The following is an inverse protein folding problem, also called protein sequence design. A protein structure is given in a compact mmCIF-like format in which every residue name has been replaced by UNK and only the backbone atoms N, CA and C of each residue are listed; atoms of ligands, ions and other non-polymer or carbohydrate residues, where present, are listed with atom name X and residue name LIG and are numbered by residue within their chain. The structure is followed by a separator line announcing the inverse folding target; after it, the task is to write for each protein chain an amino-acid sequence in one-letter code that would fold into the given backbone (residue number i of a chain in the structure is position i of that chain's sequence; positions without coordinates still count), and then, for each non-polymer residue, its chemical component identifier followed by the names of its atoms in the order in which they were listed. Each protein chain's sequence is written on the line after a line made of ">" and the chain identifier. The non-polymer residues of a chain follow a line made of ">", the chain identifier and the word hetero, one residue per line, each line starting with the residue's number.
data_IF_736374124961
#
_entry.id   IF_736374124961
#
_cell.length_a   1.000
_cell.length_b   1.000
_cell.length_c   1.000
_cell.angle_alpha   90.00
_cell.angle_beta   90.00
_cell.angle_gamma   90.00
#
_symmetry.space_group_name_H-M   'P 1'
#
loop_
_entity.id
_entity.type
_entity.pdbx_description
1 polymer ?
#
# COMPACT_ATOMS: atom_id res chain seq x y z
N UNK A 1 -23.84 3.75 -10.01
CA UNK A 1 -23.74 2.29 -9.61
C UNK A 1 -22.27 2.34 -9.04
N UNK A 2 -22.09 2.55 -7.53
CA UNK A 2 -20.92 2.68 -7.00
C UNK A 2 -20.59 1.16 -6.68
N UNK A 3 -19.27 1.18 -7.75
CA UNK A 3 -18.56 -0.07 -7.22
C UNK A 3 -17.52 0.30 -5.86
N UNK A 4 -18.30 -0.09 -4.63
CA UNK A 4 -17.01 -0.23 -3.77
C UNK A 4 -16.33 -1.16 -4.00
N UNK A 5 -15.28 -0.63 -4.50
CA UNK A 5 -13.65 -1.62 -4.03
C UNK A 5 -13.79 -1.46 -2.58
N UNK A 6 -13.93 -2.88 -1.88
CA UNK A 6 -13.49 -3.29 -0.92
C UNK A 6 -12.07 -2.93 -0.29
N UNK A 7 -11.62 -2.24 -0.11
CA UNK A 7 -10.05 -1.97 0.21
C UNK A 7 -9.49 -2.88 1.83
N UNK A 8 -8.90 -3.84 1.52
CA UNK A 8 -8.09 -4.75 2.73
C UNK A 8 -6.32 -4.37 3.16
N UNK A 9 -7.00 -3.29 4.17
CA UNK A 9 -5.38 -3.24 4.59
C UNK A 9 -4.24 -4.53 4.70
N UNK A 10 -3.17 -4.96 4.30
CA UNK A 10 -2.67 -6.37 4.67
C UNK A 10 -1.96 -5.66 6.17
N UNK A 11 -1.31 -4.87 5.49
CA UNK A 11 -0.48 -4.26 6.84
C UNK A 11 -0.04 -2.75 6.68
N UNK A 12 -0.02 -1.93 8.00
CA UNK A 12 0.17 -0.71 8.36
C UNK A 12 1.24 -0.51 9.12
N UNK A 13 2.92 0.08 8.82
CA UNK A 13 4.25 -0.28 9.91
C UNK A 13 5.08 0.61 9.49
N UNK A 14 5.64 1.15 10.22
CA UNK A 14 7.32 1.54 9.69
C UNK A 14 8.05 0.53 9.45
N UNK A 15 9.28 0.57 8.30
CA UNK A 15 9.89 -0.06 8.43
C UNK A 15 10.61 -0.70 9.13
N UNK A 16 11.39 -0.56 10.35
CA UNK A 16 12.07 -0.78 11.54
C UNK A 16 11.14 -1.54 12.19
N UNK A 17 9.85 -1.75 12.14
CA UNK A 17 9.17 -2.38 12.86
C UNK A 17 8.22 -3.70 12.24
N UNK A 18 8.37 -4.08 10.97
CA UNK A 18 8.31 -4.95 10.11
C UNK A 18 8.75 -6.11 10.73
N UNK A 19 6.85 -6.92 10.96
CA UNK A 19 7.03 -8.69 11.31
C UNK A 19 7.83 -9.20 10.04
N UNK A 20 8.40 -10.56 10.42
CA UNK A 20 8.74 -11.24 9.03
C UNK A 20 7.92 -11.54 8.26
N UNK A 21 6.60 -12.01 8.55
CA UNK A 21 5.46 -11.64 7.87
C UNK A 21 5.29 -10.75 7.13
N UNK A 22 4.90 -9.49 7.53
CA UNK A 22 4.98 -8.37 6.23
C UNK A 22 5.87 -8.19 5.43
N UNK A 23 7.57 -8.63 6.34
CA UNK A 23 8.31 -8.42 4.91
C UNK A 23 8.38 -9.76 4.02
N UNK A 24 7.48 -10.94 4.52
CA UNK A 24 7.38 -11.61 3.15
C UNK A 24 6.27 -11.19 2.41
N UNK A 25 5.41 -10.56 2.87
CA UNK A 25 4.41 -9.76 2.34
C UNK A 25 4.81 -9.21 1.13
N UNK A 26 6.00 -8.38 1.44
CA UNK A 26 6.73 -7.42 0.56
C UNK A 26 7.33 -8.13 -0.35
N UNK A 27 8.20 -9.04 0.05
CA UNK A 27 9.36 -9.83 -0.87
C UNK A 27 7.98 -10.40 -1.98
N UNK A 28 6.64 -11.02 -1.92
CA UNK A 28 5.81 -11.02 -2.65
C UNK A 28 5.13 -10.42 -3.84
N UNK A 29 5.39 -9.12 -3.51
CA UNK A 29 4.52 -7.77 -3.83
C UNK A 29 5.38 -7.20 -5.28
N UNK A 30 5.14 -7.29 -6.22
CA UNK A 30 5.80 -6.53 -8.10
C UNK A 30 4.76 -5.82 -8.56
N UNK A 31 5.70 -4.90 -8.38
CA UNK A 31 5.02 -3.59 -9.05
C UNK A 31 5.40 -3.74 -10.44
N UNK A 32 4.24 -2.77 -10.80
CA UNK A 32 3.72 -2.60 -12.56
C UNK A 32 3.80 -0.95 -12.71
N UNK A 33 3.41 -0.10 -12.13
CA UNK A 33 3.63 1.46 -11.50
C UNK A 33 3.79 1.81 -10.66
N UNK A 34 4.28 2.98 -11.06
CA UNK A 34 4.79 3.95 -9.47
C UNK A 34 3.95 5.26 -9.66
N UNK A 35 3.39 5.94 -8.84
CA UNK A 35 3.27 7.59 -8.70
C UNK A 35 3.81 8.28 -8.07
N UNK A 36 4.63 9.12 -7.52
CA UNK A 36 4.41 10.31 -6.25
C UNK A 36 3.40 11.50 -6.06
N UNK A 37 2.78 11.14 -5.05
CA UNK A 37 1.78 12.18 -4.93
C UNK A 37 2.22 13.15 -3.99
N UNK A 38 2.35 14.51 -4.16
CA UNK A 38 2.59 15.38 -3.94
C UNK A 38 1.29 16.39 -2.56
N UNK A 39 1.75 16.09 -1.45
CA UNK A 39 0.43 16.28 -0.66
C UNK A 39 1.19 16.83 1.09
N UNK A 40 1.19 18.21 0.54
CA UNK A 40 1.84 18.91 2.08
C UNK A 40 1.17 18.67 3.14
N UNK A 41 2.34 18.27 4.48
CA UNK A 41 1.85 17.76 5.48
C UNK A 41 0.79 17.02 5.82
N UNK A 42 0.16 15.92 5.23
CA UNK A 42 -1.17 15.42 4.71
C UNK A 42 -1.26 14.24 5.01
N UNK A 43 -2.01 13.30 5.66
CA UNK A 43 -2.35 11.94 5.97
C UNK A 43 -2.99 11.12 5.34
N UNK A 44 -2.59 9.60 5.41
CA UNK A 44 -3.06 8.43 4.93
C UNK A 44 -2.73 7.34 5.20
N UNK A 45 -3.78 6.46 6.01
CA UNK A 45 -3.89 5.53 7.23
C UNK A 45 -3.10 5.73 8.15
N UNK A 46 -3.16 7.38 8.85
CA UNK A 46 -2.42 7.66 9.65
C UNK A 46 -0.84 7.99 9.39
N UNK A 47 -0.14 7.66 8.62
CA UNK A 47 0.39 8.54 7.77
C UNK A 47 1.37 9.63 7.42
N UNK A 48 1.62 10.73 7.98
CA UNK A 48 1.70 12.12 7.97
C UNK A 48 2.78 11.98 6.96
N UNK A 49 2.97 12.45 5.77
CA UNK A 49 4.09 13.00 4.58
C UNK A 49 3.83 14.18 4.02
N UNK A 50 4.37 14.92 3.42
CA UNK A 50 4.55 15.51 2.13
C UNK A 50 4.47 15.22 0.88
N UNK A 51 5.15 13.71 0.91
CA UNK A 51 5.48 13.11 -0.64
C UNK A 51 4.42 11.64 -0.13
N UNK A 52 4.04 10.86 -0.89
CA UNK A 52 3.78 9.23 -0.80
C UNK A 52 3.65 8.99 -2.00
N UNK A 53 5.11 7.94 -2.05
CA UNK A 53 5.10 6.90 -3.21
C UNK A 53 4.01 5.78 -3.31
N UNK A 54 3.22 5.87 -4.55
CA UNK A 54 2.25 4.72 -4.25
C UNK A 54 2.60 3.65 -5.79
N UNK A 55 2.90 2.65 -5.28
CA UNK A 55 3.24 1.39 -6.17
C UNK A 55 1.77 0.68 -6.22
N UNK A 56 1.21 0.52 -7.51
CA UNK A 56 0.51 -0.85 -8.17
C UNK A 56 0.85 -1.72 -9.00
N UNK A 57 0.55 -2.67 -8.31
CA UNK A 57 0.91 -4.19 -8.97
C UNK A 57 -0.19 -5.09 -7.98
N UNK A 58 0.72 -6.35 -8.47
CA UNK A 58 0.32 -7.85 -7.97
C UNK A 58 0.83 -8.34 -7.01
N UNK A 59 0.20 -9.04 -6.40
CA UNK A 59 1.25 -10.40 -5.24
C UNK A 59 0.91 -11.99 -5.20
N UNK A 60 2.16 -12.29 -5.62
CA UNK A 60 2.10 -13.67 -5.39
C UNK A 60 1.05 -14.18 -4.76
N UNK A 61 1.01 -13.87 -3.28
CA UNK A 61 -0.01 -14.22 -2.53
C UNK A 61 -1.42 -13.86 -1.65
N UNK A 62 -1.90 -12.98 -2.89
CA UNK A 62 -3.07 -12.34 -3.59
C UNK A 62 -3.42 -12.59 -4.78
N UNK A 63 -3.14 -13.41 -4.98
CA UNK A 63 -4.01 -13.78 -6.54
C UNK A 63 -5.01 -13.15 -6.96
N UNK A 64 -5.16 -12.96 -8.17
CA UNK A 64 -6.71 -11.64 -8.79
C UNK A 64 -6.72 -10.64 -7.76
N UNK A 65 -6.29 -10.41 -7.04
CA UNK A 65 -6.64 -9.15 -6.76
C UNK A 65 -5.41 -7.97 -7.19
N UNK A 66 -6.03 -6.88 -6.86
CA UNK A 66 -4.74 -5.81 -7.58
C UNK A 66 -4.02 -5.25 -5.45
N UNK A 67 -3.04 -5.00 -5.63
CA UNK A 67 -2.46 -4.23 -4.68
C UNK A 67 -1.89 -2.93 -4.96
N UNK A 68 -1.51 -2.79 -3.84
CA UNK A 68 -1.14 -0.89 -3.55
C UNK A 68 -0.06 -0.99 -2.14
N UNK A 69 1.18 -1.09 -2.55
CA UNK A 69 2.17 -0.28 -1.71
C UNK A 69 2.63 1.23 -1.63
N UNK A 70 2.32 1.51 -0.67
CA UNK A 70 2.38 2.69 -0.35
C UNK A 70 3.45 3.17 0.59
N UNK A 71 4.13 4.06 0.24
CA UNK A 71 5.70 4.41 0.98
C UNK A 71 5.60 6.04 1.35
N UNK A 72 5.72 6.13 2.79
CA UNK A 72 5.62 7.61 3.13
C UNK A 72 6.56 7.80 4.17
N UNK A 73 7.40 9.33 3.94
CA UNK A 73 8.80 9.08 4.39
C UNK A 73 8.51 10.44 5.38
N UNK A 74 8.87 10.88 7.29
CA UNK A 74 8.30 11.77 7.75
C UNK A 74 8.99 11.83 8.94
N UNK A 75 9.99 12.95 8.79
CA UNK A 75 10.86 13.24 10.10
C UNK A 75 11.34 12.33 10.15
N UNK A 76 12.51 11.45 9.03
CA UNK A 76 13.26 10.36 9.29
C UNK A 76 12.65 8.95 9.29
N UNK A 77 10.98 8.90 10.05
CA UNK A 77 10.45 7.63 9.75
C UNK A 77 10.04 7.21 8.59
N UNK A 78 10.35 6.25 8.03
CA UNK A 78 9.79 5.37 6.78
C UNK A 78 8.51 4.50 7.31
N UNK A 79 7.50 4.67 6.89
CA UNK A 79 6.07 3.75 6.81
C UNK A 79 5.79 3.27 5.67
N UNK A 80 5.20 2.16 5.65
CA UNK A 80 4.47 1.47 4.51
C UNK A 80 3.15 0.63 4.81
N UNK A 81 2.20 1.17 3.94
CA UNK A 81 1.39 0.48 3.83
C UNK A 81 1.23 -0.56 2.49
N UNK A 82 0.55 -1.54 2.62
CA UNK A 82 0.25 -2.61 1.64
C UNK A 82 -1.39 -2.91 1.64
N UNK A 83 -1.90 -2.38 0.43
CA UNK A 83 -3.36 -2.88 0.18
C UNK A 83 -3.75 -3.63 -0.83
N UNK A 84 -4.51 -4.28 -0.19
CA UNK A 84 -5.37 -5.45 -1.32
C UNK A 84 -6.77 -4.58 -1.61
N UNK A 85 -6.48 -4.30 -3.08
CA UNK A 85 -8.45 -3.73 -3.60
C UNK A 85 -9.17 -5.28 -3.78
N UNK A 86 -10.27 -4.83 -3.19
CA UNK A 86 -11.05 -6.21 -3.65
C UNK A 86 -11.29 -6.71 -5.34
N UNK A 87 -11.88 -8.05 -5.50
CA UNK A 87 -12.24 -8.17 -6.56
C UNK A 87 -13.21 -6.97 -7.52
N UNK A 88 -13.20 -6.55 -8.28
CA UNK A 88 -14.70 -6.28 -9.36
C UNK A 88 -15.27 -7.13 -9.67
N UNK A 89 -16.68 -7.23 -8.75
CA UNK A 89 -17.39 -8.31 -9.38
C UNK A 89 -18.07 -7.29 -10.72
N UNK A 90 -17.89 -8.02 -11.55
CA UNK A 90 -19.21 -7.58 -12.62
C UNK A 90 -20.21 -8.66 -13.08
N UNK A 91 -21.47 -8.16 -12.15
CA UNK A 91 -22.35 -9.04 -13.01
C UNK A 91 -22.83 -8.62 -14.09
#
# INVERSE_FOLDING_TARGET
>A
MDLKTQEKIIFCNTVENLTSVEIDELNAFHARSCCMILKNDDYYYGLRANHFVVEEGWSERHIFSRMKLISANHKGGRAMVLIREGEVFKE
#
